data_IF_907338960978
#
_entry.id   IF_907338960978
#
_cell.length_a   1.000
_cell.length_b   1.000
_cell.length_c   1.000
_cell.angle_alpha   90.00
_cell.angle_beta   90.00
_cell.angle_gamma   90.00
#
_symmetry.space_group_name_H-M   'P 1'
#
loop_
_entity.id
_entity.type
_entity.pdbx_description
1 polymer ?
#
# COMPACT_ATOMS: atom_id res chain seq x y z
N UNK A 1 9.84 -9.35 25.35
CA UNK A 1 9.03 -8.88 24.93
C UNK A 1 8.99 -9.89 23.82
N UNK A 2 7.43 -9.42 23.66
CA UNK A 2 6.57 -10.63 22.86
C UNK A 2 7.34 -10.78 21.22
N UNK A 3 7.18 -12.46 20.72
CA UNK A 3 7.79 -12.45 19.54
C UNK A 3 7.37 -11.81 18.28
N UNK A 4 5.91 -11.47 18.03
CA UNK A 4 5.26 -10.33 17.37
C UNK A 4 5.98 -8.74 17.73
N UNK A 5 6.64 -8.13 19.05
CA UNK A 5 7.17 -7.49 18.68
C UNK A 5 8.33 -6.99 18.28
N UNK A 6 9.24 -8.58 18.18
CA UNK A 6 10.57 -8.28 17.41
C UNK A 6 10.04 -8.83 16.26
N UNK A 7 9.18 -9.16 15.96
CA UNK A 7 9.11 -9.45 14.12
C UNK A 7 8.89 -7.62 13.86
N UNK A 8 8.01 -7.08 14.56
CA UNK A 8 7.55 -5.63 13.61
C UNK A 8 9.17 -4.97 13.91
N UNK A 9 9.66 -4.87 14.88
CA UNK A 9 10.74 -3.91 14.90
C UNK A 9 11.63 -4.57 14.24
N UNK A 10 11.95 -5.83 13.65
CA UNK A 10 12.93 -6.34 12.50
C UNK A 10 12.25 -5.52 11.37
N UNK A 11 11.03 -5.83 11.16
CA UNK A 11 10.05 -5.38 9.69
C UNK A 11 11.07 -3.67 9.64
N UNK A 12 10.79 -3.19 10.66
CA UNK A 12 11.23 -1.62 10.71
C UNK A 12 12.57 -1.51 10.14
N UNK A 13 13.46 -2.24 11.24
CA UNK A 13 15.02 -1.70 10.96
C UNK A 13 15.41 -2.34 9.08
N UNK A 14 14.46 -3.62 8.54
CA UNK A 14 14.78 -3.68 7.04
C UNK A 14 14.17 -2.97 6.25
N UNK A 15 13.19 -1.88 6.61
CA UNK A 15 12.45 -1.00 5.30
C UNK A 15 13.55 0.20 6.04
N UNK A 16 14.44 0.45 6.63
CA UNK A 16 15.35 1.39 7.30
C UNK A 16 16.24 1.41 6.19
N UNK A 17 16.54 0.15 6.03
CA UNK A 17 17.92 -0.01 5.30
C UNK A 17 17.91 0.20 4.04
N UNK A 18 16.63 -0.02 3.15
CA UNK A 18 16.31 0.41 2.01
C UNK A 18 15.66 1.91 1.68
N UNK A 19 15.51 2.93 2.94
CA UNK A 19 14.90 4.33 2.72
C UNK A 19 15.86 5.27 3.22
N UNK A 20 16.77 5.74 3.04
CA UNK A 20 17.37 6.83 3.76
C UNK A 20 16.68 7.99 4.31
N UNK A 21 16.80 8.47 5.16
CA UNK A 21 16.50 9.64 5.72
C UNK A 21 15.24 9.94 6.00
N UNK A 22 14.20 8.95 5.85
CA UNK A 22 12.93 9.07 6.33
C UNK A 22 12.34 7.92 7.28
N UNK A 23 12.50 7.98 8.26
CA UNK A 23 12.59 6.96 9.23
C UNK A 23 10.95 7.27 9.67
N UNK A 24 10.49 8.46 9.57
CA UNK A 24 8.94 8.78 10.15
C UNK A 24 8.21 8.10 9.26
N UNK A 25 8.57 8.18 7.84
CA UNK A 25 7.87 7.36 6.88
C UNK A 25 7.38 5.82 6.90
N UNK A 26 8.75 5.31 7.57
CA UNK A 26 8.57 3.70 7.61
C UNK A 26 7.88 3.12 9.22
N UNK A 27 7.96 4.66 9.71
CA UNK A 27 7.10 4.19 11.38
C UNK A 27 5.52 5.01 10.58
N UNK A 28 4.91 5.24 9.69
CA UNK A 28 3.77 5.53 9.15
C UNK A 28 3.27 4.58 8.49
N UNK A 29 4.22 3.46 7.41
CA UNK A 29 4.02 2.17 6.96
C UNK A 29 3.39 1.47 7.98
N UNK A 30 4.45 1.37 8.67
CA UNK A 30 4.29 0.07 9.91
C UNK A 30 2.93 0.27 10.52
N UNK A 31 2.65 1.57 11.34
CA UNK A 31 1.36 2.27 11.91
C UNK A 31 0.05 1.36 10.95
N UNK A 32 0.43 1.60 9.94
CA UNK A 32 -0.94 1.48 8.86
C UNK A 32 -1.50 0.30 8.59
N UNK A 33 -0.06 -0.60 8.12
CA UNK A 33 -0.23 -1.86 8.56
C UNK A 33 -0.70 -2.58 9.84
N UNK A 34 -0.06 -2.41 10.69
CA UNK A 34 -0.77 -2.47 12.43
C UNK A 34 -2.07 -2.09 12.76
N UNK A 35 -2.57 -1.69 11.75
CA UNK A 35 -3.97 -0.59 12.34
C UNK A 35 -4.58 -0.81 11.17
N UNK A 36 -4.51 -1.67 10.52
CA UNK A 36 -5.36 -2.58 8.67
C UNK A 36 -5.82 -0.67 8.54
N UNK A 37 -5.28 0.01 8.38
CA UNK A 37 -5.20 1.32 7.97
C UNK A 37 -4.37 1.63 6.68
N UNK A 38 -5.20 2.66 5.62
CA UNK A 38 -4.12 3.45 4.47
C UNK A 38 -3.78 4.36 4.84
N UNK A 39 -2.44 4.34 4.07
CA UNK A 39 -1.57 5.94 4.17
C UNK A 39 -1.37 6.96 3.03
N UNK A 40 -1.92 7.76 3.27
CA UNK A 40 -1.74 9.03 2.58
C UNK A 40 -0.08 9.74 2.49
N UNK A 41 0.39 9.48 1.45
CA UNK A 41 2.13 10.10 1.39
C UNK A 41 1.91 11.20 0.75
N UNK A 42 2.12 12.74 1.05
CA UNK A 42 2.06 14.26 0.28
C UNK A 42 3.54 14.47 0.15
N UNK A 43 3.92 14.91 -0.54
CA UNK A 43 5.66 15.40 -1.09
C UNK A 43 6.09 15.25 -2.67
N UNK A 44 7.38 16.01 -2.92
CA UNK A 44 7.81 16.28 -4.01
C UNK A 44 8.04 14.62 -4.79
N UNK A 45 8.26 14.68 -6.53
CA UNK A 45 8.50 13.68 -7.05
C UNK A 45 10.00 13.36 -7.01
N UNK A 46 10.33 11.91 -6.62
CA UNK A 46 11.47 11.91 -7.06
C UNK A 46 12.23 11.22 -4.84
N UNK A 47 11.23 11.38 -3.66
CA UNK A 47 11.66 11.57 -2.78
C UNK A 47 11.07 9.94 -2.41
N UNK A 48 12.11 9.42 -2.95
CA UNK A 48 12.21 7.42 -2.65
C UNK A 48 10.79 7.11 -2.09
N UNK A 49 9.53 7.67 -2.07
CA UNK A 49 8.50 7.25 -2.05
C UNK A 49 8.08 5.15 -2.23
N UNK A 50 8.30 5.49 -3.89
CA UNK A 50 8.10 3.87 -4.55
C UNK A 50 8.64 3.02 -3.75
N UNK A 51 10.21 3.56 -3.37
CA UNK A 51 11.38 2.79 -3.23
C UNK A 51 10.75 2.04 -1.22
N UNK A 52 10.72 2.89 -0.58
CA UNK A 52 9.46 2.62 0.64
C UNK A 52 8.86 2.01 0.60
N UNK A 53 7.81 2.20 -0.30
CA UNK A 53 6.01 0.66 -0.26
C UNK A 53 7.07 -0.58 -0.82
N UNK A 54 7.59 -0.25 -1.74
CA UNK A 54 8.11 -1.75 -2.61
C UNK A 54 9.41 -2.51 -1.36
N UNK A 55 9.80 -1.94 -0.63
CA UNK A 55 11.08 -2.23 0.60
C UNK A 55 10.08 -3.47 1.44
N UNK A 56 8.94 -2.00 1.82
CA UNK A 56 7.82 -3.14 2.95
C UNK A 56 7.30 -4.45 2.51
N UNK A 57 6.73 -4.37 0.94
CA UNK A 57 6.35 -5.53 0.25
C UNK A 57 7.08 -6.52 0.17
N UNK A 58 8.32 -6.51 -0.22
CA UNK A 58 9.77 -7.25 -0.18
C UNK A 58 9.76 -7.66 1.46
N UNK A 59 9.97 -6.82 2.26
CA UNK A 59 10.11 -7.30 3.83
C UNK A 59 9.23 -8.72 3.75
N UNK A 60 7.84 -8.44 3.64
CA UNK A 60 6.76 -9.13 4.17
C UNK A 60 7.02 -10.16 2.94
N UNK A 61 7.29 -10.34 1.83
CA UNK A 61 6.92 -11.18 0.86
C UNK A 61 5.82 -11.41 0.48
N UNK A 62 5.24 -10.16 -0.07
CA UNK A 62 4.05 -9.67 -0.01
C UNK A 62 3.41 -9.79 -1.66
N UNK A 63 2.10 -9.77 -2.27
CA UNK A 63 2.20 -9.67 -3.25
C UNK A 63 2.17 -7.83 -3.68
N UNK A 64 2.85 -7.08 -4.51
CA UNK A 64 2.75 -5.59 -4.91
C UNK A 64 2.26 -5.27 -6.03
N UNK A 65 1.21 -4.08 -5.86
CA UNK A 65 0.86 -3.92 -7.03
C UNK A 65 1.02 -2.56 -7.01
N UNK A 66 1.02 -1.70 -8.36
CA UNK A 66 1.29 -0.25 -8.43
C UNK A 66 0.26 -0.07 -9.37
N UNK A 67 -0.48 0.85 -8.90
CA UNK A 67 -1.28 2.01 -9.83
C UNK A 67 -1.08 3.04 -10.33
N UNK A 68 -0.48 3.93 -11.60
CA UNK A 68 -0.19 4.93 -11.57
C UNK A 68 -0.73 6.06 -12.24
N UNK A 69 -2.02 6.52 -11.76
CA UNK A 69 -3.09 7.66 -11.75
C UNK A 69 -2.60 8.62 -12.67
N UNK A 70 -3.66 8.76 -13.98
CA UNK A 70 -3.62 9.43 -15.17
C UNK A 70 -4.79 9.84 -15.13
N UNK A 71 -5.31 10.91 -16.10
CA UNK A 71 -6.40 11.56 -16.54
C UNK A 71 -7.27 10.36 -17.12
N UNK A 72 -6.61 9.70 -18.10
CA UNK A 72 -7.47 8.82 -18.74
C UNK A 72 -7.39 7.79 -18.13
N UNK A 73 -7.25 7.40 -16.86
CA UNK A 73 -7.47 5.94 -16.26
C UNK A 73 -8.62 5.78 -15.67
N UNK A 74 -9.15 4.77 -16.52
CA UNK A 74 -10.28 3.60 -16.17
C UNK A 74 -10.43 3.21 -14.80
N UNK A 75 -11.74 3.30 -13.81
CA UNK A 75 -12.41 2.26 -12.85
C UNK A 75 -11.56 0.79 -12.87
N UNK A 76 -11.90 0.52 -14.09
CA UNK A 76 -11.41 -1.13 -14.27
C UNK A 76 -10.48 -1.11 -14.63
N UNK A 77 -9.51 -0.17 -14.32
CA UNK A 77 -8.11 -0.66 -14.64
C UNK A 77 -7.14 -0.60 -13.44
N UNK A 78 -7.87 0.00 -12.45
CA UNK A 78 -7.80 -0.10 -10.84
C UNK A 78 -8.72 -1.52 -10.09
N UNK A 79 -9.59 -2.02 -10.55
CA UNK A 79 -10.66 -2.65 -9.85
C UNK A 79 -10.54 -4.45 -11.21
N UNK A 80 -9.89 -4.25 -12.03
CA UNK A 80 -10.16 -5.27 -13.12
C UNK A 80 -10.90 -5.38 -13.70
N UNK A 81 -11.41 -5.85 -14.71
CA UNK A 81 -12.01 -6.07 -15.70
C UNK A 81 -12.38 -7.39 -16.23
N UNK A 82 -14.13 -8.03 -16.76
CA UNK A 82 -14.56 -8.84 -17.40
C UNK A 82 -13.48 -9.17 -19.13
N UNK A 83 -12.93 -9.75 -19.42
CA UNK A 83 -12.68 -9.89 -20.79
C UNK A 83 -13.08 -11.44 -21.05
N UNK A 84 -13.69 -11.40 -22.29
CA UNK A 84 -14.23 -12.01 -23.42
C UNK A 84 -13.00 -12.98 -23.93
N UNK A 85 -13.58 -14.65 -23.10
CA UNK A 85 -12.25 -15.80 -24.02
C UNK A 85 -13.37 -16.26 -25.05
N UNK A 86 -12.21 -16.19 -26.37
CA UNK A 86 -13.33 -17.04 -27.11
C UNK A 86 -12.63 -18.29 -26.91
N UNK A 87 -14.26 -19.38 -27.25
CA UNK A 87 -13.94 -20.60 -27.53
C UNK A 87 -12.47 -21.32 -28.26
N UNK A 88 -12.15 -21.97 -27.57
CA UNK A 88 -10.91 -22.42 -28.96
C UNK A 88 -11.03 -24.10 -29.26
N UNK A 89 -11.87 -24.38 -29.54
CA UNK A 89 -12.85 -25.64 -29.41
C UNK A 89 -14.31 -25.49 -30.07
N UNK A 90 -15.36 -26.35 -30.64
CA UNK A 90 -16.29 -26.41 -31.18
C UNK A 90 -17.30 -26.76 -29.99
N UNK A 91 -16.65 -27.35 -28.53
CA UNK A 91 -16.89 -28.11 -27.07
C UNK A 91 -17.02 -26.87 -26.42
N UNK A 92 -16.01 -26.18 -26.75
CA UNK A 92 -15.88 -25.03 -25.10
C UNK A 92 -17.04 -23.92 -25.42
N UNK A 93 -17.60 -23.29 -24.47
CA UNK A 93 -18.58 -21.96 -24.68
C UNK A 93 -17.94 -20.84 -24.46
N UNK A 94 -17.74 -19.94 -25.42
CA UNK A 94 -16.90 -18.53 -24.76
C UNK A 94 -17.42 -18.47 -23.34
N UNK A 95 -16.69 -17.68 -22.79
CA UNK A 95 -16.77 -17.26 -20.93
C UNK A 95 -16.15 -16.05 -20.76
N UNK A 96 -17.07 -15.42 -19.59
CA UNK A 96 -16.18 -13.96 -19.06
C UNK A 96 -15.49 -14.22 -18.04
N UNK A 97 -14.08 -14.47 -18.05
CA UNK A 97 -13.14 -14.54 -16.98
C UNK A 97 -12.57 -13.06 -16.49
N UNK A 98 -12.73 -13.45 -14.99
CA UNK A 98 -12.66 -12.25 -14.27
C UNK A 98 -10.91 -11.81 -14.70
N UNK A 99 -10.27 -10.77 -14.99
CA UNK A 99 -8.89 -10.18 -15.03
C UNK A 99 -8.55 -9.11 -13.96
N UNK A 100 -8.06 -9.69 -12.58
CA UNK A 100 -7.77 -8.74 -11.91
C UNK A 100 -7.10 -7.42 -11.53
N UNK A 101 -7.48 -6.65 -11.10
CA UNK A 101 -6.67 -5.64 -11.17
C UNK A 101 -5.85 -5.41 -10.02
N UNK A 102 -4.79 -4.18 -10.22
CA UNK A 102 -3.83 -3.82 -9.02
C UNK A 102 -4.07 -4.17 -7.75
N UNK A 103 -5.26 -4.00 -7.38
CA UNK A 103 -5.74 -3.55 -6.16
C UNK A 103 -5.92 -4.83 -5.65
N UNK A 104 -5.61 -6.19 -6.06
CA UNK A 104 -6.20 -7.40 -5.88
C UNK A 104 -4.62 -7.69 -4.97
N UNK A 105 -3.39 -6.80 -5.01
CA UNK A 105 -2.65 -7.24 -4.44
C UNK A 105 -2.34 -6.93 -2.81
N UNK A 106 -1.74 -7.46 -1.85
CA UNK A 106 -1.23 -7.16 -0.72
C UNK A 106 -1.26 -5.74 -0.19
N UNK A 107 -0.06 -5.20 -0.77
CA UNK A 107 -0.02 -3.59 -0.69
C UNK A 107 0.49 -3.11 -2.03
N UNK A 108 -0.41 -2.22 -2.16
CA UNK A 108 -0.71 -1.56 -2.93
C UNK A 108 -0.40 -0.09 -3.14
N UNK A 109 0.52 0.40 -4.11
CA UNK A 109 0.98 1.64 -4.07
C UNK A 109 -0.09 2.40 -5.28
N UNK A 110 -0.65 3.30 -5.07
CA UNK A 110 -1.73 4.61 -6.15
C UNK A 110 -0.81 5.82 -6.24
N UNK A 111 0.09 6.07 -6.97
CA UNK A 111 0.98 7.11 -7.43
C UNK A 111 -0.05 8.62 -7.80
N UNK A 112 -0.12 9.43 -7.36
CA UNK A 112 -0.22 10.62 -7.81
C UNK A 112 -1.77 10.81 -7.86
N UNK A 113 -2.71 9.88 -6.76
CA UNK A 113 -3.79 9.50 -6.72
C UNK A 113 -4.74 10.85 -7.25
N UNK A 114 -4.52 12.06 -6.87
CA UNK A 114 -4.81 13.67 -7.61
C UNK A 114 -4.95 13.70 -8.82
N UNK A 115 -4.13 13.29 -9.64
CA UNK A 115 -4.48 13.00 -11.08
C UNK A 115 -5.39 12.42 -11.85
N UNK A 116 -6.72 11.39 -11.20
CA UNK A 116 -7.05 10.43 -12.13
C UNK A 116 -8.56 11.47 -11.48
N UNK A 117 -9.63 10.79 -12.78
CA UNK A 117 -10.84 11.74 -12.56
C UNK A 117 -11.16 11.17 -11.08
N UNK A 118 -12.58 11.91 -10.23
CA UNK A 118 -13.16 11.49 -9.41
C UNK A 118 -13.78 9.85 -9.00
N UNK A 119 -14.07 9.76 -10.75
CA UNK A 119 -14.63 8.05 -10.20
C UNK A 119 -13.58 6.93 -9.97
N UNK A 120 -12.59 7.04 -10.41
CA UNK A 120 -11.41 6.41 -10.17
C UNK A 120 -10.70 6.52 -8.70
N UNK A 121 -10.55 7.79 -8.61
CA UNK A 121 -10.36 7.58 -7.07
C UNK A 121 -11.77 7.43 -6.41
N UNK A 122 -12.66 7.32 -6.80
CA UNK A 122 -13.80 6.65 -5.48
C UNK A 122 -13.54 5.04 -5.82
N UNK A 123 -13.60 4.58 -6.67
CA UNK A 123 -13.68 3.14 -7.27
C UNK A 123 -12.31 2.45 -6.31
N UNK A 124 -11.20 3.39 -6.04
CA UNK A 124 -10.34 2.82 -5.35
C UNK A 124 -10.91 2.79 -3.81
N UNK A 125 -10.94 4.20 -2.93
CA UNK A 125 -11.95 3.92 -1.72
C UNK A 125 -12.96 3.69 -1.21
N UNK A 126 -13.82 2.89 -2.44
CA UNK A 126 -14.54 1.91 -2.39
C UNK A 126 -14.06 0.74 -1.80
N UNK A 127 -13.07 0.56 -2.54
CA UNK A 127 -12.67 -1.03 -2.07
C UNK A 127 -11.60 -1.22 -0.88
N UNK A 128 -11.50 0.18 -0.48
CA UNK A 128 -10.81 0.68 0.79
C UNK A 128 -11.60 0.04 1.89
N UNK A 129 -12.70 0.93 1.80
CA UNK A 129 -14.12 1.04 2.60
C UNK A 129 -14.21 -0.56 2.78
N UNK A 130 -14.57 -1.28 1.88
CA UNK A 130 -15.54 -2.62 1.66
C UNK A 130 -14.37 -3.30 1.71
N UNK A 131 -13.67 -3.61 1.68
CA UNK A 131 -12.64 -5.12 1.03
C UNK A 131 -12.83 -5.97 0.12
N UNK A 132 -13.83 -5.58 -0.79
CA UNK A 132 -14.63 -6.11 -1.61
C UNK A 132 -14.29 -5.36 -3.05
N UNK A 133 -14.52 -5.94 -4.02
CA UNK A 133 -15.01 -5.05 -5.61
C UNK A 133 -15.90 -6.14 -6.25
N UNK A 134 -16.98 -5.41 -6.56
CA UNK A 134 -17.96 -5.74 -7.49
C UNK A 134 -17.65 -5.83 -8.84
N UNK A 135 -17.82 -6.48 -9.71
CA UNK A 135 -17.16 -6.18 -11.53
C UNK A 135 -18.08 -7.35 -12.04
N UNK A 136 -18.78 -6.52 -12.98
CA UNK A 136 -20.40 -7.32 -13.60
C UNK A 136 -20.73 -7.73 -12.34
N UNK A 137 -21.37 -8.98 -12.48
CA UNK A 137 -22.45 -9.54 -10.99
C UNK A 137 -21.85 -10.31 -10.32
N UNK A 138 -19.98 -10.73 -10.45
CA UNK A 138 -19.75 -11.24 -9.44
C UNK A 138 -18.54 -10.17 -8.41
N UNK A 139 -19.31 -10.49 -6.95
CA UNK A 139 -18.21 -9.79 -5.92
C UNK A 139 -16.80 -10.58 -5.16
N UNK A 140 -15.82 -10.08 -6.11
CA UNK A 140 -14.65 -10.54 -5.21
C UNK A 140 -13.66 -10.03 -4.12
N UNK A 141 -13.08 -10.87 -3.24
CA UNK A 141 -12.25 -10.64 -1.89
C UNK A 141 -11.40 -10.07 -2.29
N UNK A 142 -10.45 -8.68 -1.46
CA UNK A 142 -9.32 -8.24 -1.67
C UNK A 142 -8.18 -9.48 -0.57
N UNK A 143 -7.28 -9.52 -0.72
CA UNK A 143 -5.81 -10.03 0.29
C UNK A 143 -6.82 -9.44 1.42
N UNK A 144 -6.24 -10.70 2.72
CA UNK A 144 -6.80 -9.95 4.36
C UNK A 144 -5.54 -9.62 4.52
N UNK A 145 -4.43 -9.44 4.23
CA UNK A 145 -3.41 -8.23 4.01
C UNK A 145 -3.75 -7.10 3.09
N UNK A 146 -4.52 -6.56 3.39
CA UNK A 146 -4.77 -5.55 2.55
C UNK A 146 -4.29 -4.17 2.70
N UNK A 147 -2.81 -3.40 2.10
CA UNK A 147 -2.84 -1.71 2.03
C UNK A 147 -2.58 -1.26 1.28
N UNK A 148 -3.55 0.33 1.30
CA UNK A 148 -2.87 0.95 0.21
C UNK A 148 -2.03 2.13 0.53
N UNK A 149 -1.04 2.57 -0.13
CA UNK A 149 0.07 3.82 0.17
C UNK A 149 -0.18 4.35 -1.12
N UNK A 150 -0.99 5.55 -1.03
CA UNK A 150 -1.68 6.71 -2.11
C UNK A 150 -0.03 7.75 -1.97
N UNK A 151 0.02 8.56 -3.46
CA UNK A 151 0.68 9.01 -3.32
C UNK A 151 0.14 10.70 -3.89
N UNK A 152 0.50 11.86 -3.12
CA UNK A 152 -0.03 12.92 -4.12
C UNK A 152 1.34 14.46 -3.85
N UNK A 153 1.60 14.73 -5.41
CA UNK A 153 1.88 15.77 -5.23
C UNK A 153 1.51 17.13 -4.68
N UNK A 154 2.03 17.93 -4.23
CA UNK A 154 1.41 19.58 -3.55
C UNK A 154 1.13 20.11 -4.60
N UNK A 155 2.31 20.12 -5.75
CA UNK A 155 2.62 21.25 -6.15
C UNK A 155 1.76 21.21 -7.47
N UNK A 156 1.58 20.17 -8.29
CA UNK A 156 1.01 20.23 -9.49
C UNK A 156 -0.62 21.23 -9.68
N UNK A 157 -0.77 21.58 -10.37
CA UNK A 157 -1.98 22.14 -10.42
C UNK A 157 -2.81 22.08 -12.18
N UNK A 158 -1.85 21.66 -12.77
CA UNK A 158 -2.91 21.34 -14.23
C UNK A 158 -3.08 19.55 -14.20
N UNK A 159 -4.78 19.92 -14.49
CA UNK A 159 -5.64 18.46 -14.61
C UNK A 159 -5.69 17.66 -13.33
N UNK A 160 -5.20 18.05 -11.79
CA UNK A 160 -5.50 17.57 -10.30
C UNK A 160 -7.27 17.56 -10.32
N UNK A 161 -7.10 16.43 -9.82
CA UNK A 161 -8.36 16.41 -9.16
C UNK A 161 -8.17 16.07 -7.27
N UNK A 162 -8.24 17.38 -6.47
CA UNK A 162 -8.07 17.09 -4.94
C UNK A 162 -8.63 16.34 -4.33
N UNK A 163 -8.51 15.34 -3.74
CA UNK A 163 -9.06 14.40 -2.71
C UNK A 163 -10.00 15.54 -2.01
N UNK A 164 -11.14 15.22 -2.02
CA UNK A 164 -12.04 16.05 -0.90
C UNK A 164 -11.64 15.39 0.82
N UNK A 165 -11.83 16.02 1.60
CA UNK A 165 -11.16 16.02 2.99
C UNK A 165 -12.16 14.64 3.60
N UNK A 166 -13.53 14.37 3.24
CA UNK A 166 -14.14 13.14 3.68
C UNK A 166 -13.62 11.67 3.04
N UNK A 167 -12.37 11.81 1.60
CA UNK A 167 -12.27 11.25 1.19
C UNK A 167 -10.64 11.00 1.77
N UNK A 168 -9.91 11.70 1.80
CA UNK A 168 -9.05 11.82 2.87
C UNK A 168 -8.93 10.97 4.11
N UNK A 169 -10.35 10.94 4.27
CA UNK A 169 -10.42 10.37 6.28
C UNK A 169 -10.59 9.01 6.10
N UNK A 170 -10.57 8.54 4.63
CA UNK A 170 -10.29 6.71 4.63
C UNK A 170 -9.17 6.44 4.73
N UNK A 171 -8.18 7.33 4.86
CA UNK A 171 -6.60 7.14 4.83
C UNK A 171 -6.28 7.19 6.34
N UNK A 172 -5.50 6.69 7.76
CA UNK A 172 -5.35 6.63 8.89
C UNK A 172 -4.39 7.55 9.35
N UNK A 173 -2.76 8.08 8.26
CA UNK A 173 -2.60 8.72 8.23
C UNK A 173 -2.10 9.28 6.93
N UNK A 174 -1.78 10.78 7.14
CA UNK A 174 -1.38 11.35 6.20
C UNK A 174 0.07 11.60 6.33
N UNK A 175 0.93 11.56 6.11
CA UNK A 175 2.58 11.85 6.18
C UNK A 175 2.85 12.93 4.94
N UNK A 176 3.66 13.90 5.17
CA UNK A 176 4.41 14.46 4.46
C UNK A 176 5.52 14.08 4.35
N UNK A 177 6.38 14.44 3.01
CA UNK A 177 7.53 14.00 2.55
C UNK A 177 7.94 14.91 2.00
N UNK A 178 9.15 15.58 2.84
CA UNK A 178 10.22 16.54 2.23
C UNK A 178 11.52 16.18 1.25
N UNK A 179 12.11 16.99 0.46
CA UNK A 179 13.01 16.73 0.34
C UNK A 179 14.32 16.39 1.01
N UNK A 180 14.87 15.30 0.75
CA UNK A 180 16.35 14.97 2.03
C UNK A 180 17.21 16.01 2.00
N UNK A 181 18.11 16.08 3.31
CA UNK A 181 19.22 16.94 3.26
C UNK A 181 20.00 16.28 2.36
N UNK A 182 21.16 17.35 2.06
CA UNK A 182 22.92 17.00 1.50
C UNK A 182 23.06 15.64 1.42
N UNK A 183 22.81 15.36 3.06
CA UNK A 183 24.12 14.11 3.08
C UNK A 183 22.76 13.30 3.30
N UNK A 184 21.89 12.89 3.20
CA UNK A 184 20.48 12.22 2.96
C UNK A 184 20.61 11.78 1.55
N UNK A 185 20.44 12.97 0.85
CA UNK A 185 20.95 12.38 -0.62
C UNK A 185 21.94 12.12 -1.10
N UNK A 186 22.76 12.31 -0.57
CA UNK A 186 24.27 12.02 -1.28
C UNK A 186 24.21 10.25 -0.49
N UNK A 187 23.63 10.00 0.11
CA UNK A 187 23.60 8.67 0.95
C UNK A 187 22.86 7.90 -0.17
N UNK A 188 21.38 8.36 -0.57
CA UNK A 188 20.68 7.98 -1.54
C UNK A 188 21.58 7.64 -3.18
N UNK A 189 22.31 8.54 -2.96
CA UNK A 189 22.88 8.15 -4.51
C UNK A 189 24.19 6.94 -4.33
N UNK A 190 24.32 7.26 -3.28
CA UNK A 190 24.84 5.76 -2.73
C UNK A 190 24.66 4.71 -2.36
N UNK A 191 23.50 4.67 -2.22
CA UNK A 191 22.67 3.20 -1.98
C UNK A 191 22.36 2.93 -3.69
N UNK A 192 21.47 3.74 -4.28
CA UNK A 192 21.08 3.31 -5.89
C UNK A 192 22.33 2.49 -6.84
N UNK A 193 23.71 3.25 -6.77
CA UNK A 193 24.81 2.93 -6.99
C UNK A 193 25.21 1.68 -6.66
N UNK A 194 25.18 1.62 -5.58
CA UNK A 194 25.64 -0.10 -4.49
C UNK A 194 24.82 -0.81 -5.22
N UNK A 195 23.17 -0.47 -5.19
CA UNK A 195 22.74 -2.09 -6.21
C UNK A 195 22.97 -2.09 -7.35
N UNK A 196 23.55 -1.17 -8.13
CA UNK A 196 24.21 -1.41 -9.45
C UNK A 196 25.08 -1.99 -9.41
N UNK A 197 25.63 -2.07 -8.91
CA UNK A 197 27.23 -2.49 -8.30
C UNK A 197 27.23 -4.57 -7.96
N UNK A 198 26.40 -4.46 -7.03
CA UNK A 198 26.03 -5.73 -6.74
C UNK A 198 24.80 -6.70 -7.07
N UNK A 199 24.80 -6.17 -8.28
CA UNK A 199 24.30 -7.43 -9.15
C UNK A 199 23.12 -8.45 -8.39
N UNK A 200 22.29 -8.59 -7.57
CA UNK A 200 21.64 -9.25 -7.45
C UNK A 200 21.89 -10.38 -6.22
N UNK A 201 23.04 -10.34 -5.21
CA UNK A 201 23.33 -10.87 -3.98
C UNK A 201 22.11 -10.31 -3.36
N UNK A 202 20.79 -10.32 -3.00
CA UNK A 202 19.91 -10.02 -2.09
C UNK A 202 20.43 -10.95 -0.63
N UNK A 203 20.64 -9.97 0.27
CA UNK A 203 21.33 -11.22 1.01
C UNK A 203 19.64 -11.43 1.69
N UNK A 204 18.94 -12.71 1.67
CA UNK A 204 18.02 -13.04 2.16
C UNK A 204 17.63 -13.36 3.60
N UNK A 205 17.27 -11.77 3.93
CA UNK A 205 17.15 -11.95 5.73
C UNK A 205 15.53 -12.37 5.72
N UNK A 206 15.83 -13.23 5.86
CA UNK A 206 14.11 -14.36 6.19
C UNK A 206 13.02 -13.59 5.98
N UNK A 207 11.84 -13.11 4.94
CA UNK A 207 10.85 -12.22 4.88
C UNK A 207 10.41 -12.66 6.31
N UNK A 208 9.18 -11.61 6.39
CA UNK A 208 8.63 -11.84 7.86
C UNK A 208 7.20 -12.12 7.30
N UNK A 209 6.58 -13.47 7.97
CA UNK A 209 5.43 -14.04 7.49
C UNK A 209 4.44 -13.55 7.46
N UNK A 210 3.56 -12.58 6.48
CA UNK A 210 2.81 -11.81 6.33
C UNK A 210 1.72 -12.22 7.68
N UNK A 211 1.42 -13.36 8.24
CA UNK A 211 0.44 -14.02 9.34
C UNK A 211 1.04 -13.54 10.62
N UNK A 212 2.02 -12.91 10.57
CA UNK A 212 2.50 -12.48 12.06
C UNK A 212 2.08 -11.24 11.99
N UNK A 213 2.01 -10.17 10.77
CA UNK A 213 1.63 -9.06 11.07
C UNK A 213 0.08 -9.46 11.37
N UNK A 214 -0.91 -9.82 10.65
CA UNK A 214 -2.34 -10.37 11.12
C UNK A 214 -2.81 -10.67 12.49
N UNK A 215 -1.48 -11.77 13.14
CA UNK A 215 -1.57 -11.89 14.42
C UNK A 215 -1.48 -10.83 15.69
N UNK A 216 -0.44 -9.55 15.02
CA UNK A 216 0.29 -8.36 15.66
C UNK A 216 -1.69 -7.61 15.66
N UNK A 217 -2.15 -7.40 15.00
CA UNK A 217 -3.09 -6.30 14.07
C UNK A 217 -4.31 -7.38 15.15
N UNK A 218 -4.61 -8.61 15.67
CA UNK A 218 -5.55 -8.95 16.55
C UNK A 218 -5.32 -8.57 17.90
N UNK A 219 -3.89 -8.89 18.24
CA UNK A 219 -3.73 -8.50 19.62
C UNK A 219 -3.64 -7.15 20.11
N UNK A 220 -3.47 -5.98 19.27
CA UNK A 220 -3.47 -4.66 19.12
C UNK A 220 -5.39 -4.53 19.42
N UNK A 221 -6.19 -5.09 18.68
CA UNK A 221 -7.87 -5.07 18.63
C UNK A 221 -8.34 -5.76 19.99
N UNK A 222 -7.03 -6.54 20.66
CA UNK A 222 -7.69 -7.20 22.45
C UNK A 222 -7.00 -6.06 23.08
N UNK A 223 -6.05 -5.54 22.93
CA UNK A 223 -5.20 -4.64 24.38
C UNK A 223 -6.61 -3.71 24.55
N UNK A 224 -7.75 -2.99 23.07
CA UNK A 224 -7.81 -1.58 23.37
C UNK A 224 -9.59 -2.10 23.96
N UNK A 225 -9.93 -3.29 23.37
CA UNK A 225 -11.15 -3.92 24.25
C UNK A 225 -10.97 -4.18 25.45
N UNK A 226 -9.62 -4.75 26.12
CA UNK A 226 -9.28 -5.03 27.18
C UNK A 226 -9.18 -3.33 28.42
N UNK A 227 -8.29 -2.79 27.56
CA UNK A 227 -8.34 -0.99 28.06
C UNK A 227 -10.05 -0.59 28.21
N UNK A 228 -11.11 -0.53 27.12
CA UNK A 228 -11.96 -0.16 27.72
C UNK A 228 -12.95 -0.94 28.32
N UNK A 229 -12.89 -2.33 28.03
CA UNK A 229 -13.71 -3.07 29.18
C UNK A 229 -13.03 -2.57 30.89
N UNK A 230 -11.63 -2.32 30.98
CA UNK A 230 -11.46 -2.12 32.38
C UNK A 230 -12.01 -0.42 32.68
N UNK A 231 -12.08 0.78 31.69
CA UNK A 231 -12.64 2.09 31.90
C UNK A 231 -14.34 2.10 31.94
N UNK A 232 -14.81 1.04 31.78
CA UNK A 232 -16.55 1.12 31.62
C UNK A 232 -16.47 0.53 32.84
N UNK A 233 -16.31 -0.96 33.57
CA UNK A 233 -16.92 -1.71 34.24
C UNK A 233 -16.38 -1.44 35.79
N UNK A 234 -15.02 -0.71 35.63
CA UNK A 234 -14.31 -0.24 37.18
C UNK A 234 -14.73 1.37 37.76
N UNK A 235 -15.89 1.72 37.23
CA UNK A 235 -16.25 3.28 37.93
C UNK A 235 -17.96 2.79 38.20
#
# INVERSE_FOLDING_TARGET
MSDTQNAVNQLIERVERSVVGQQHVVEALVLGLLTNGHVLLEGLPGTAKTRSVKALADALNTSFGRVQFTPDLLPSDVTGTEVYQEATSEQEKASLHFQPGPIFNSIVLADEINRAPAKVQAALLEAMAEGTVTVGDQTHQLPELFMVLATQNPIEQEGTYPLPEAQMDRFILKVTVDYPDDDAELAIIRLVRGEEVVGGEEQQDLAIDPATIIAARARLLMLRFLSWLRSTWLT
#
